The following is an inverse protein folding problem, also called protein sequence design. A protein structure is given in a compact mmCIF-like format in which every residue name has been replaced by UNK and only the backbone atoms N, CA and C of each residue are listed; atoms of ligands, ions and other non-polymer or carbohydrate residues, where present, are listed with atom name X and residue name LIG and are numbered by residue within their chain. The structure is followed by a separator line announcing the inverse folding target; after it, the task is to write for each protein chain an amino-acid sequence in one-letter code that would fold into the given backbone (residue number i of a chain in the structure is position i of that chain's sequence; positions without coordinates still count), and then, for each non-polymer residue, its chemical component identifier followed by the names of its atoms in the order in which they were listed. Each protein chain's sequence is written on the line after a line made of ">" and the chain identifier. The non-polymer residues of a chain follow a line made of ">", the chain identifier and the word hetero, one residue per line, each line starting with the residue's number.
data_IF_669803594622
#
_entry.id   IF_669803594622
#
_cell.length_a   1.000
_cell.length_b   1.000
_cell.length_c   1.000
_cell.angle_alpha   90.00
_cell.angle_beta   90.00
_cell.angle_gamma   90.00
#
_symmetry.space_group_name_H-M   'P 1'
#
loop_
_entity.id
_entity.type
_entity.pdbx_description
1 polymer ?
#
# COMPACT_ATOMS: atom_id res chain seq x y z
N UNK A 1 -44.63 -41.62 57.49
CA UNK A 1 -44.51 -40.51 57.71
C UNK A 1 -43.00 -39.96 57.68
N UNK A 2 -42.02 -41.27 57.60
CA UNK A 2 -40.46 -40.75 57.16
C UNK A 2 -40.28 -40.38 55.75
N UNK A 3 -40.53 -40.84 54.88
CA UNK A 3 -40.57 -40.74 53.29
C UNK A 3 -40.87 -39.04 52.74
N UNK A 4 -41.35 -38.36 53.69
CA UNK A 4 -42.35 -36.86 53.23
C UNK A 4 -41.21 -35.79 54.31
N UNK A 5 -40.38 -36.33 55.05
CA UNK A 5 -39.20 -35.52 55.84
C UNK A 5 -38.44 -35.92 55.01
N UNK A 6 -38.19 -36.51 54.58
CA UNK A 6 -36.55 -36.55 53.15
C UNK A 6 -36.72 -35.23 52.17
N UNK A 7 -37.98 -35.09 51.48
CA UNK A 7 -38.06 -34.73 50.04
C UNK A 7 -38.53 -33.10 50.32
N UNK A 8 -38.58 -32.61 51.98
CA UNK A 8 -38.71 -31.63 52.48
C UNK A 8 -37.31 -30.77 53.01
N UNK A 9 -36.30 -31.91 53.26
CA UNK A 9 -34.56 -31.51 53.53
C UNK A 9 -34.25 -31.60 52.20
N UNK A 10 -34.73 -32.33 50.89
CA UNK A 10 -34.12 -32.35 49.48
C UNK A 10 -34.25 -30.56 48.96
N UNK A 11 -35.36 -30.15 48.72
CA UNK A 11 -36.00 -29.02 48.44
C UNK A 11 -35.67 -28.04 48.79
N UNK A 12 -34.75 -27.65 50.43
CA UNK A 12 -33.87 -26.88 50.65
C UNK A 12 -33.00 -26.63 50.96
N UNK A 13 -32.00 -27.88 50.32
CA UNK A 13 -30.82 -27.75 49.75
C UNK A 13 -30.37 -27.46 48.32
N UNK A 14 -31.28 -27.91 47.33
CA UNK A 14 -31.01 -27.71 46.27
C UNK A 14 -31.59 -25.59 45.69
N UNK A 15 -32.06 -25.46 47.07
CA UNK A 15 -32.51 -23.93 46.87
C UNK A 15 -31.30 -22.72 47.54
N UNK A 16 -30.45 -23.32 48.22
CA UNK A 16 -29.35 -22.55 48.39
C UNK A 16 -27.93 -22.84 47.10
N UNK A 17 -28.56 -23.20 46.24
CA UNK A 17 -26.97 -23.41 45.03
C UNK A 17 -27.25 -22.37 44.46
N UNK A 18 -28.45 -21.33 44.33
CA UNK A 18 -28.58 -20.33 43.05
C UNK A 18 -28.33 -19.10 43.54
N UNK A 19 -27.49 -18.98 44.43
CA UNK A 19 -27.22 -17.65 45.38
C UNK A 19 -25.72 -17.49 44.80
N UNK A 20 -25.04 -18.34 44.03
CA UNK A 20 -23.90 -17.49 43.30
C UNK A 20 -23.65 -16.91 42.06
N UNK A 21 -23.74 -15.85 42.78
CA UNK A 21 -22.97 -15.01 41.69
C UNK A 21 -23.18 -13.97 40.88
N UNK A 22 -23.68 -12.89 41.00
CA UNK A 22 -24.04 -12.02 39.73
C UNK A 22 -21.98 -11.50 40.31
N UNK A 23 -21.27 -11.99 39.57
CA UNK A 23 -20.09 -11.03 39.64
C UNK A 23 -20.16 -9.81 38.63
N UNK A 24 -20.21 -8.66 39.20
CA UNK A 24 -20.48 -7.25 38.38
C UNK A 24 -18.92 -7.69 37.04
N UNK A 25 -19.65 -7.85 36.36
CA UNK A 25 -18.93 -7.40 35.08
C UNK A 25 -18.46 -6.09 35.08
N UNK A 26 -17.80 -5.52 35.10
CA UNK A 26 -17.35 -4.30 34.77
C UNK A 26 -17.13 -4.23 33.34
N UNK A 27 -18.60 -3.35 32.70
CA UNK A 27 -18.53 -3.54 31.24
C UNK A 27 -16.74 -3.04 30.58
N UNK A 28 -16.51 -1.55 30.99
CA UNK A 28 -15.15 -1.66 30.12
C UNK A 28 -15.21 0.17 31.91
N UNK A 29 -13.41 0.21 32.17
CA UNK A 29 -13.20 1.19 33.22
C UNK A 29 -12.89 2.40 32.51
N UNK A 30 -12.93 3.62 33.43
CA UNK A 30 -12.42 4.83 32.76
C UNK A 30 -11.20 5.20 33.16
N UNK A 31 -10.59 5.18 32.16
CA UNK A 31 -8.97 5.60 32.64
C UNK A 31 -8.27 6.78 32.76
N UNK A 32 -9.30 7.52 31.85
CA UNK A 32 -8.86 9.01 32.03
C UNK A 32 -9.90 9.81 31.47
N UNK A 33 -10.14 11.25 32.26
CA UNK A 33 -10.68 12.07 31.46
C UNK A 33 -10.16 13.52 31.19
N UNK A 34 -10.45 13.63 29.81
CA UNK A 34 -9.58 15.48 29.81
C UNK A 34 -11.16 16.42 29.54
N UNK A 35 -11.24 17.20 29.85
CA UNK A 35 -12.57 17.67 29.35
C UNK A 35 -13.77 17.43 29.96
N UNK A 36 -14.88 16.94 29.23
CA UNK A 36 -15.56 16.46 28.47
C UNK A 36 -15.56 15.26 28.00
N UNK A 37 -13.78 14.33 27.43
CA UNK A 37 -13.41 13.50 26.80
C UNK A 37 -13.13 12.63 27.44
N UNK A 38 -13.79 11.23 27.56
CA UNK A 38 -13.04 10.13 28.50
C UNK A 38 -12.25 9.37 27.72
N UNK A 39 -11.69 8.26 27.73
CA UNK A 39 -10.53 7.46 27.90
C UNK A 39 -11.02 6.19 28.60
N UNK A 40 -11.41 4.87 27.68
CA UNK A 40 -11.72 4.07 28.29
C UNK A 40 -10.71 2.67 28.63
N UNK A 41 -10.41 1.88 29.02
CA UNK A 41 -9.15 0.70 29.34
C UNK A 41 -8.99 -0.40 28.44
N UNK A 42 -10.53 -0.20 27.95
CA UNK A 42 -10.36 -1.04 26.48
C UNK A 42 -9.99 -0.06 25.31
N UNK A 43 -10.23 0.94 24.87
CA UNK A 43 -9.19 1.60 23.91
C UNK A 43 -8.09 1.75 24.18
N UNK A 44 -7.01 1.93 25.06
CA UNK A 44 -5.33 0.97 25.23
C UNK A 44 -5.39 -0.24 24.74
N UNK A 45 -6.09 -0.59 25.23
CA UNK A 45 -6.11 -2.47 25.12
C UNK A 45 -6.20 -2.69 23.15
N UNK A 46 -7.13 -1.97 22.90
CA UNK A 46 -7.57 -2.27 21.69
C UNK A 46 -6.58 -1.38 20.49
N UNK A 47 -6.23 0.10 21.11
CA UNK A 47 -4.61 0.66 20.41
C UNK A 47 -3.58 -0.34 20.17
N UNK A 48 -2.98 -1.14 21.24
CA UNK A 48 -2.27 -2.05 21.43
C UNK A 48 -2.63 -3.26 20.07
N UNK A 49 -3.55 -4.00 20.29
CA UNK A 49 -3.55 -4.90 19.43
C UNK A 49 -3.74 -4.90 17.83
N UNK A 50 -4.31 -2.97 17.97
CA UNK A 50 -4.00 -2.92 16.53
C UNK A 50 -2.69 -2.50 15.91
N UNK A 51 -1.85 -2.04 16.83
CA UNK A 51 -0.17 -1.94 16.33
C UNK A 51 0.23 -3.64 16.21
N UNK A 52 -0.33 -3.95 17.21
CA UNK A 52 0.46 -5.38 16.74
C UNK A 52 -0.17 -5.93 15.42
N UNK A 53 -1.08 -6.00 15.46
CA UNK A 53 -1.88 -6.52 13.92
C UNK A 53 -1.36 -5.82 12.79
N UNK A 54 -0.72 -4.45 13.12
CA UNK A 54 0.16 -3.79 11.24
C UNK A 54 1.71 -4.31 11.52
N UNK A 55 1.75 -4.82 12.42
CA UNK A 55 3.18 -5.59 12.29
C UNK A 55 4.52 -4.37 13.21
N UNK A 56 3.57 -3.75 14.19
CA UNK A 56 4.50 -2.74 14.66
C UNK A 56 4.58 -3.97 16.34
N UNK A 57 5.68 -3.11 17.26
CA UNK A 57 5.85 -3.85 18.98
C UNK A 57 4.84 -3.32 19.70
N UNK A 58 4.17 -3.82 20.43
CA UNK A 58 3.64 -3.47 21.19
C UNK A 58 4.22 -2.00 22.48
N UNK A 59 3.53 -0.84 22.61
CA UNK A 59 3.61 -0.33 23.23
C UNK A 59 3.32 -0.31 24.65
N UNK A 60 3.72 0.02 25.59
CA UNK A 60 3.28 0.38 27.14
C UNK A 60 2.40 1.18 27.28
N UNK A 61 1.17 0.75 27.94
CA UNK A 61 0.49 1.03 28.72
C UNK A 61 0.33 2.95 28.82
N UNK A 62 1.56 3.16 29.39
CA UNK A 62 1.64 4.70 29.95
C UNK A 62 1.85 5.19 28.91
N UNK A 63 2.46 4.98 28.16
CA UNK A 63 2.94 5.71 26.55
C UNK A 63 1.61 5.99 25.70
N UNK A 64 1.13 4.83 25.23
CA UNK A 64 -0.64 4.70 24.86
C UNK A 64 -1.31 5.66 25.46
N UNK A 65 -1.44 5.70 26.51
CA UNK A 65 -2.33 6.40 27.45
C UNK A 65 -2.06 7.85 27.76
N UNK A 66 -0.78 8.30 27.66
CA UNK A 66 0.31 9.47 27.41
C UNK A 66 -0.32 10.16 26.02
N UNK A 67 -0.24 9.59 25.02
CA UNK A 67 -1.00 9.88 23.30
C UNK A 67 -2.13 10.04 23.43
N UNK A 68 -3.47 9.41 23.78
CA UNK A 68 -4.69 9.17 23.76
C UNK A 68 -5.72 10.84 24.78
N UNK A 69 -4.26 10.85 25.64
CA UNK A 69 -4.42 12.16 26.73
C UNK A 69 -4.03 13.85 25.78
N UNK A 70 -3.18 13.45 25.47
CA UNK A 70 -2.79 14.31 24.23
C UNK A 70 -3.98 14.82 23.16
N UNK A 71 -4.64 13.39 22.47
CA UNK A 71 -5.43 13.38 21.29
C UNK A 71 -6.54 14.35 21.97
N UNK A 72 -7.05 13.92 23.12
CA UNK A 72 -8.46 14.24 23.82
C UNK A 72 -8.32 15.79 24.13
N UNK A 73 -7.05 16.30 24.49
CA UNK A 73 -6.69 17.65 25.11
C UNK A 73 -6.59 19.04 23.42
N UNK A 74 -6.13 18.37 22.33
CA UNK A 74 -6.19 18.58 20.90
C UNK A 74 -7.68 18.31 20.58
N UNK A 75 -8.18 17.64 20.98
CA UNK A 75 -9.70 17.57 20.57
C UNK A 75 -10.50 18.83 21.23
N UNK A 76 -10.15 18.76 22.37
CA UNK A 76 -11.00 19.82 23.48
C UNK A 76 -10.62 21.00 23.12
N UNK A 77 -9.86 21.34 22.83
CA UNK A 77 -9.02 22.69 22.32
C UNK A 77 -9.53 23.34 20.76
N UNK A 78 -9.62 21.98 20.22
CA UNK A 78 -10.00 22.65 18.38
C UNK A 78 -11.20 23.03 18.22
N UNK A 79 -12.16 21.81 19.57
CA UNK A 79 -13.71 22.59 19.21
C UNK A 79 -14.02 23.65 20.08
N UNK A 80 -13.01 24.53 20.92
CA UNK A 80 -13.20 25.74 21.46
C UNK A 80 -12.80 26.92 20.73
N UNK A 81 -11.61 26.23 19.43
CA UNK A 81 -11.13 27.15 18.60
C UNK A 81 -12.01 27.32 17.08
N UNK A 82 -13.20 26.00 17.34
CA UNK A 82 -13.91 25.83 16.32
C UNK A 82 -13.14 25.77 15.22
N UNK A 83 -12.16 24.70 15.33
CA UNK A 83 -11.27 24.01 14.27
C UNK A 83 -12.70 23.60 12.99
N UNK A 84 -12.49 24.26 11.87
CA UNK A 84 -13.59 23.34 10.71
C UNK A 84 -13.44 21.76 10.03
N UNK A 85 -14.52 21.41 10.88
CA UNK A 85 -14.39 19.59 10.23
C UNK A 85 -15.96 19.71 9.69
N UNK A 86 -15.85 19.18 8.09
CA UNK A 86 -17.47 19.34 7.70
C UNK A 86 -17.51 17.85 7.75
N UNK A 87 -18.69 17.58 7.40
CA UNK A 87 -19.47 16.07 7.72
C UNK A 87 -19.02 15.98 6.25
N UNK A 88 -19.14 16.42 5.09
CA UNK A 88 -18.57 15.86 3.85
C UNK A 88 -16.91 15.46 3.54
N UNK A 89 -16.20 15.62 4.85
CA UNK A 89 -14.73 14.93 5.03
C UNK A 89 -14.63 14.14 5.58
N UNK A 90 -15.31 14.09 6.68
CA UNK A 90 -15.80 12.91 7.43
C UNK A 90 -15.92 11.46 6.24
N UNK A 91 -17.25 11.67 6.04
CA UNK A 91 -17.48 10.46 5.31
C UNK A 91 -17.08 10.51 3.75
N UNK A 92 -16.15 11.39 3.31
CA UNK A 92 -15.41 11.25 2.30
C UNK A 92 -14.22 10.10 2.47
N UNK A 93 -13.42 10.48 3.77
CA UNK A 93 -12.42 9.63 4.77
C UNK A 93 -13.00 7.88 4.87
N UNK A 94 -14.70 7.95 5.51
CA UNK A 94 -14.62 6.60 5.85
C UNK A 94 -14.82 5.85 4.58
N UNK A 95 -15.56 7.01 3.36
CA UNK A 95 -15.56 5.85 2.30
C UNK A 95 -14.35 5.30 1.60
N UNK A 96 -12.94 6.24 1.75
CA UNK A 96 -12.02 5.82 1.20
C UNK A 96 -11.45 4.36 2.25
N UNK A 97 -11.52 4.74 3.60
CA UNK A 97 -11.29 3.56 4.53
C UNK A 97 -12.19 2.39 3.72
N UNK A 98 -12.99 2.27 3.84
CA UNK A 98 -14.12 0.84 3.59
C UNK A 98 -13.90 0.55 2.29
N UNK A 99 -13.75 1.59 1.47
CA UNK A 99 -12.97 1.06 -0.24
C UNK A 99 -11.63 0.35 -0.09
N UNK A 100 -10.35 0.53 0.94
CA UNK A 100 -9.44 -0.18 1.15
C UNK A 100 -9.58 -1.76 1.78
N UNK A 101 -10.76 -1.73 3.12
CA UNK A 101 -11.13 -2.58 3.31
C UNK A 101 -11.78 -3.88 2.26
N UNK A 102 -12.56 -3.45 1.76
CA UNK A 102 -13.21 -4.08 1.10
C UNK A 102 -11.84 -4.98 0.10
N UNK A 103 -11.00 -4.08 -0.78
CA UNK A 103 -9.72 -4.55 -1.67
C UNK A 103 -9.38 -5.22 -0.59
N UNK A 104 -8.97 -4.79 0.70
CA UNK A 104 -8.14 -6.36 1.79
C UNK A 104 -8.86 -7.28 1.40
N UNK A 105 -10.35 -7.40 2.04
CA UNK A 105 -11.53 -8.72 2.18
C UNK A 105 -11.79 -9.42 1.21
N UNK A 106 -11.94 -8.75 -0.26
CA UNK A 106 -12.37 -9.03 -1.31
C UNK A 106 -13.37 -8.70 -1.73
N UNK A 107 -14.56 -8.35 -1.17
CA UNK A 107 -16.22 -7.92 -1.28
C UNK A 107 -16.28 -7.68 0.14
N UNK A 108 -17.66 -6.77 -0.30
CA UNK A 108 -18.48 -5.92 0.60
C UNK A 108 -19.09 -7.13 2.01
N UNK A 109 -19.52 -8.48 1.20
CA UNK A 109 -19.90 -9.16 2.10
C UNK A 109 -19.03 -10.16 3.21
N UNK A 110 -17.58 -10.04 2.69
CA UNK A 110 -16.86 -10.75 3.22
C UNK A 110 -16.18 -9.85 4.68
N UNK A 111 -16.03 -8.27 4.07
CA UNK A 111 -15.85 -7.24 5.37
C UNK A 111 -17.03 -7.43 6.12
N UNK A 112 -18.27 -7.42 5.96
CA UNK A 112 -19.71 -7.73 6.92
C UNK A 112 -19.42 -8.97 7.55
N UNK A 113 -19.07 -10.29 7.02
CA UNK A 113 -18.78 -11.53 7.81
C UNK A 113 -17.87 -11.29 8.46
N UNK A 114 -16.57 -10.80 7.74
CA UNK A 114 -15.67 -10.90 9.18
C UNK A 114 -15.57 -9.90 10.48
N UNK A 115 -16.18 -8.99 10.50
CA UNK A 115 -16.54 -7.54 11.30
C UNK A 115 -17.81 -8.18 12.07
N UNK A 116 -18.87 -8.71 11.66
CA UNK A 116 -20.15 -9.04 12.06
C UNK A 116 -20.90 -7.93 12.52
N UNK A 117 -20.92 -7.00 11.54
CA UNK A 117 -21.50 -5.75 11.15
C UNK A 117 -21.69 -5.55 9.74
N UNK A 118 -22.61 -4.58 9.88
CA UNK A 118 -23.19 -4.28 8.12
C UNK A 118 -22.09 -2.64 7.90
N UNK A 119 -22.20 -2.59 6.37
CA UNK A 119 -20.93 -1.39 6.39
C UNK A 119 -21.89 -0.11 6.94
N UNK A 120 -23.37 0.08 7.50
CA UNK A 120 -23.70 1.03 7.68
C UNK A 120 -23.35 1.13 9.29
N UNK A 121 -22.92 0.40 9.75
CA UNK A 121 -22.87 -0.14 11.19
C UNK A 121 -21.13 0.54 11.71
N UNK A 122 -20.58 -0.02 10.69
CA UNK A 122 -18.86 0.33 10.31
C UNK A 122 -18.88 1.82 10.24
N UNK A 123 -19.41 1.96 9.38
CA UNK A 123 -19.43 4.14 8.57
C UNK A 123 -19.27 4.61 9.92
N UNK A 124 -20.59 4.04 11.35
CA UNK A 124 -21.08 4.77 12.11
C UNK A 124 -20.35 5.24 12.82
N UNK A 125 -19.45 3.57 13.03
CA UNK A 125 -18.69 3.36 14.23
C UNK A 125 -17.33 4.16 13.98
N UNK A 126 -17.15 4.22 12.92
CA UNK A 126 -16.07 5.09 12.62
C UNK A 126 -16.13 6.61 12.41
N UNK A 127 -17.20 7.12 12.46
CA UNK A 127 -17.44 8.43 12.19
C UNK A 127 -16.61 9.58 13.21
N UNK A 128 -16.81 8.99 15.13
CA UNK A 128 -16.56 10.04 15.68
C UNK A 128 -15.56 9.58 15.89
N UNK A 129 -14.39 8.97 15.55
CA UNK A 129 -13.13 8.33 15.61
C UNK A 129 -12.32 9.36 14.13
N UNK A 130 -13.01 9.57 13.98
CA UNK A 130 -12.23 10.18 12.32
C UNK A 130 -12.56 11.81 12.47
N UNK A 131 -13.74 12.27 13.30
CA UNK A 131 -13.92 13.41 13.49
C UNK A 131 -12.99 14.04 14.32
N UNK A 132 -12.93 13.35 15.97
CA UNK A 132 -11.47 13.21 16.91
C UNK A 132 -10.38 13.44 15.74
N UNK A 133 -10.04 12.76 15.07
CA UNK A 133 -8.88 12.69 14.50
C UNK A 133 -8.39 13.93 13.40
N UNK A 134 -9.12 14.99 12.81
CA UNK A 134 -9.40 15.74 12.03
C UNK A 134 -9.14 17.20 13.01
N UNK A 135 -10.02 17.02 14.01
CA UNK A 135 -9.85 18.16 14.42
C UNK A 135 -8.71 18.18 15.76
N UNK A 136 -7.96 17.24 16.20
CA UNK A 136 -6.94 17.17 16.70
C UNK A 136 -5.65 17.28 15.55
N UNK A 137 -5.78 16.85 14.50
CA UNK A 137 -5.09 17.24 13.67
C UNK A 137 -4.77 19.10 13.02
N UNK A 138 -5.57 19.43 13.01
CA UNK A 138 -6.74 20.37 12.93
C UNK A 138 -5.74 21.23 13.53
N UNK A 139 -6.11 21.13 14.91
CA UNK A 139 -5.60 21.81 16.22
C UNK A 139 -3.80 21.69 15.64
N UNK A 140 -3.51 20.87 16.00
CA UNK A 140 -1.92 20.19 15.47
C UNK A 140 -1.50 21.59 14.81
N UNK A 141 -2.18 21.35 13.27
CA UNK A 141 -1.47 22.10 12.26
C UNK A 141 -1.79 23.81 12.79
N UNK A 142 -2.69 24.27 13.70
CA UNK A 142 -2.94 25.84 13.73
C UNK A 142 -1.94 26.20 14.42
N UNK A 143 -1.68 25.28 15.84
CA UNK A 143 -0.29 25.46 17.01
C UNK A 143 1.19 25.44 16.05
N UNK A 144 1.28 24.97 14.96
CA UNK A 144 2.40 25.00 14.24
C UNK A 144 2.30 26.19 13.67
N UNK A 145 1.44 26.32 12.52
CA UNK A 145 1.29 27.38 11.38
C UNK A 145 2.20 28.78 11.58
N UNK A 146 2.80 28.72 10.40
CA UNK A 146 4.07 30.10 10.16
C UNK A 146 5.12 29.67 11.06
N UNK A 147 5.25 28.44 11.55
CA UNK A 147 6.52 28.32 12.28
C UNK A 147 7.35 27.57 10.62
N UNK A 148 9.11 28.81 10.88
CA UNK A 148 9.61 28.32 10.15
C UNK A 148 10.87 28.13 10.41
N UNK A 149 12.15 27.53 9.49
CA UNK A 149 13.27 27.26 10.12
C UNK A 149 14.28 28.39 9.51
N UNK A 150 14.87 29.12 9.53
CA UNK A 150 16.15 29.32 9.37
C UNK A 150 17.54 28.91 9.31
N UNK A 151 18.49 29.57 7.86
CA UNK A 151 19.67 29.16 7.94
C UNK A 151 20.32 28.50 8.87
N UNK A 152 20.45 29.58 9.97
CA UNK A 152 21.13 29.22 11.29
C UNK A 152 20.55 28.94 11.85
N UNK A 153 19.10 28.35 12.37
CA UNK A 153 18.88 27.89 13.08
C UNK A 153 19.41 25.90 12.74
N UNK A 154 18.71 26.09 11.16
CA UNK A 154 19.40 24.75 10.84
C UNK A 154 20.87 24.36 11.15
N UNK A 155 22.04 25.46 11.03
CA UNK A 155 23.13 25.08 11.56
C UNK A 155 23.01 24.94 12.97
N UNK A 156 22.60 25.49 13.53
CA UNK A 156 22.35 25.46 15.07
C UNK A 156 22.55 23.59 15.87
N UNK A 157 20.87 23.51 14.92
CA UNK A 157 20.37 21.51 15.03
C UNK A 157 21.63 20.97 14.71
N UNK A 158 22.64 21.21 13.87
CA UNK A 158 23.20 20.51 12.78
C UNK A 158 24.28 19.91 13.90
N UNK A 159 24.76 21.20 14.24
CA UNK A 159 26.17 21.17 15.50
C UNK A 159 25.91 20.39 16.71
N UNK A 160 24.86 20.55 17.13
CA UNK A 160 24.10 19.43 18.15
C UNK A 160 23.75 18.33 17.92
N UNK A 161 24.17 18.00 16.72
CA UNK A 161 23.50 16.32 16.58
C UNK A 161 25.06 15.56 16.92
N UNK A 162 25.73 14.75 17.91
CA UNK A 162 26.49 14.63 18.11
C UNK A 162 27.29 13.29 17.02
N UNK A 163 28.62 13.36 16.79
CA UNK A 163 29.09 12.78 15.59
C UNK A 163 29.03 11.28 15.17
N UNK A 164 28.64 10.81 16.37
CA UNK A 164 28.29 9.03 16.61
C UNK A 164 26.92 8.77 16.07
N UNK A 165 26.04 9.87 15.77
CA UNK A 165 24.49 10.28 15.16
C UNK A 165 24.38 10.62 14.04
N UNK A 166 25.67 11.27 13.41
CA UNK A 166 25.74 11.42 11.84
C UNK A 166 25.35 10.41 11.17
N UNK A 167 24.27 10.60 9.84
CA UNK A 167 24.19 9.86 9.53
C UNK A 167 25.20 8.94 8.06
N UNK A 168 25.57 8.28 7.67
CA UNK A 168 26.00 7.64 6.69
C UNK A 168 25.33 7.62 5.57
N UNK A 169 25.52 8.49 4.59
CA UNK A 169 25.31 8.29 2.86
C UNK A 169 25.66 7.39 2.36
N UNK A 170 25.26 6.32 1.79
CA UNK A 170 25.47 5.40 1.12
C UNK A 170 26.11 6.26 -0.57
N UNK A 171 26.48 5.84 -1.54
CA UNK A 171 26.18 6.98 -3.08
C UNK A 171 24.63 6.30 -3.39
N UNK A 172 24.17 7.07 -4.02
CA UNK A 172 23.23 7.47 -4.51
C UNK A 172 23.04 8.19 -5.67
N UNK A 173 21.80 8.19 -6.61
CA UNK A 173 22.16 8.02 -8.09
C UNK A 173 20.27 8.78 -8.32
N UNK A 174 20.23 9.27 -9.27
CA UNK A 174 18.90 9.69 -9.95
C UNK A 174 19.06 9.40 -10.95
N UNK A 175 18.02 8.68 -11.95
CA UNK A 175 18.12 8.07 -13.01
C UNK A 175 16.46 8.33 -13.90
N UNK A 176 16.62 8.40 -14.81
CA UNK A 176 15.73 8.43 -16.07
C UNK A 176 15.95 7.49 -16.46
N UNK A 177 14.52 6.50 -17.79
CA UNK A 177 14.73 5.81 -18.45
C UNK A 177 13.97 5.89 -19.56
N UNK A 178 14.11 5.50 -20.58
CA UNK A 178 13.25 4.90 -21.75
C UNK A 178 13.42 3.57 -22.07
N UNK A 179 12.03 2.96 -22.17
CA UNK A 179 12.02 1.56 -22.47
C UNK A 179 11.40 1.15 -23.34
N UNK A 180 11.62 0.51 -24.43
CA UNK A 180 10.84 0.36 -25.26
C UNK A 180 11.04 -1.41 -25.65
N UNK A 181 9.67 -2.14 -25.51
CA UNK A 181 9.68 -3.83 -25.37
C UNK A 181 9.70 -3.80 -27.26
N UNK A 182 10.36 -5.02 -27.53
CA UNK A 182 10.39 -5.51 -28.49
C UNK A 182 8.95 -5.95 -28.97
N UNK A 183 8.58 -5.34 -29.83
CA UNK A 183 6.97 -6.17 -30.32
C UNK A 183 7.13 -7.04 -31.94
N UNK A 184 6.52 -8.49 -31.37
CA UNK A 184 6.26 -9.32 -32.33
C UNK A 184 6.03 -8.79 -34.33
N UNK A 185 7.33 -8.86 -34.98
CA UNK A 185 6.78 -8.59 -36.43
C UNK A 185 5.56 -9.65 -36.70
N UNK A 186 4.90 -9.09 -37.79
CA UNK A 186 3.72 -9.61 -38.19
C UNK A 186 3.76 -11.03 -38.69
N UNK A 187 4.75 -11.70 -39.39
CA UNK A 187 5.11 -12.63 -39.87
C UNK A 187 5.41 -13.79 -38.69
N UNK A 188 6.16 -13.49 -37.10
CA UNK A 188 6.17 -13.99 -36.19
C UNK A 188 4.38 -14.48 -35.38
N UNK A 189 3.45 -13.19 -35.61
CA UNK A 189 1.99 -13.00 -35.64
C UNK A 189 1.53 -14.19 -36.25
N UNK A 190 1.80 -14.19 -37.49
CA UNK A 190 0.78 -14.63 -38.67
C UNK A 190 1.49 -16.62 -38.43
N UNK A 191 2.68 -16.88 -38.08
CA UNK A 191 3.26 -17.93 -37.43
C UNK A 191 2.47 -18.84 -36.06
N UNK A 192 2.45 -17.65 -35.19
CA UNK A 192 1.43 -18.35 -33.70
C UNK A 192 -0.07 -18.55 -34.31
N UNK A 193 -0.29 -17.51 -35.52
CA UNK A 193 -1.73 -17.73 -36.05
C UNK A 193 -2.31 -19.43 -36.55
N UNK A 194 -1.55 -19.57 -37.93
CA UNK A 194 -1.03 -20.57 -38.24
C UNK A 194 -1.04 -21.86 -37.90
N UNK A 195 0.00 -21.87 -36.76
CA UNK A 195 0.11 -22.92 -35.59
C UNK A 195 -1.37 -23.55 -35.27
N UNK A 196 -2.44 -22.01 -34.25
CA UNK A 196 -3.38 -22.71 -33.75
C UNK A 196 -4.34 -22.73 -34.72
N UNK A 197 -4.52 -21.88 -35.69
CA UNK A 197 -5.55 -22.66 -36.65
C UNK A 197 -5.24 -23.98 -37.25
N UNK A 198 -4.01 -24.44 -37.07
CA UNK A 198 -3.32 -26.17 -37.35
C UNK A 198 -4.33 -27.16 -36.45
N UNK A 199 -3.92 -26.57 -34.67
CA UNK A 199 -4.81 -26.66 -33.70
C UNK A 199 -5.91 -27.49 -33.93
N UNK A 200 -6.64 -26.09 -34.29
CA UNK A 200 -8.14 -26.06 -34.85
C UNK A 200 -8.35 -27.15 -35.51
N UNK A 201 -7.94 -27.09 -36.68
CA UNK A 201 -8.43 -27.99 -37.97
C UNK A 201 -7.75 -29.27 -36.93
N UNK A 202 -7.01 -29.99 -36.49
CA UNK A 202 -7.03 -31.51 -35.92
C UNK A 202 -7.83 -31.68 -35.17
N UNK A 203 -8.14 -30.48 -34.10
CA UNK A 203 -9.44 -30.60 -32.89
C UNK A 203 -11.15 -31.27 -33.60
N UNK A 204 -11.44 -30.00 -34.88
CA UNK A 204 -12.43 -30.51 -34.80
C UNK A 204 -12.55 -31.13 -36.13
N UNK A 205 -11.23 -32.20 -36.68
CA UNK A 205 -11.12 -33.12 -37.51
C UNK A 205 -10.80 -34.79 -36.42
N UNK A 206 -11.14 -34.28 -35.10
CA UNK A 206 -11.42 -35.45 -34.32
C UNK A 206 -9.81 -36.12 -34.01
N UNK A 207 -8.96 -35.71 -34.78
CA UNK A 207 -7.06 -36.55 -35.35
C UNK A 207 -6.59 -36.06 -34.12
N UNK A 208 -6.36 -35.02 -33.25
CA UNK A 208 -6.26 -34.96 -31.91
C UNK A 208 -7.42 -34.22 -30.81
N UNK A 209 -6.71 -34.55 -29.23
CA UNK A 209 -7.89 -34.25 -28.06
C UNK A 209 -7.38 -32.66 -28.32
N UNK A 210 -7.98 -31.60 -27.58
CA UNK A 210 -7.35 -30.41 -27.31
C UNK A 210 -6.75 -29.98 -26.14
N UNK A 211 -7.10 -30.82 -25.15
CA UNK A 211 -6.42 -31.15 -24.18
C UNK A 211 -4.81 -31.58 -24.20
N UNK A 212 -4.27 -32.70 -25.18
CA UNK A 212 -3.51 -33.23 -25.47
C UNK A 212 -2.41 -31.86 -26.34
N UNK A 213 -3.07 -31.22 -27.10
CA UNK A 213 -2.02 -30.12 -27.94
C UNK A 213 -1.88 -29.08 -26.99
N UNK A 214 -3.11 -28.89 -26.40
CA UNK A 214 -3.07 -28.07 -24.47
C UNK A 214 -1.72 -28.24 -24.45
N UNK A 215 -1.48 -29.29 -23.24
CA UNK A 215 -0.52 -29.80 -22.72
C UNK A 215 0.81 -29.92 -23.35
N UNK A 216 0.80 -29.91 -24.41
CA UNK A 216 2.46 -30.14 -25.41
C UNK A 216 2.72 -28.55 -25.79
N UNK A 217 1.50 -27.87 -26.41
CA UNK A 217 1.97 -26.81 -26.75
C UNK A 217 1.15 -25.20 -26.77
N UNK A 218 0.46 -25.03 -25.47
CA UNK A 218 0.08 -24.07 -25.11
C UNK A 218 1.52 -23.04 -24.13
N UNK A 219 1.65 -22.46 -24.57
CA UNK A 219 2.88 -21.17 -23.52
C UNK A 219 2.29 -20.79 -21.84
N UNK A 220 0.71 -21.18 -21.71
CA UNK A 220 -0.08 -21.02 -20.64
C UNK A 220 0.63 -21.84 -19.33
N UNK A 221 1.35 -21.19 -18.47
CA UNK A 221 1.71 -22.06 -17.71
C UNK A 221 0.70 -22.19 -16.43
N UNK A 222 -0.45 -21.53 -16.28
CA UNK A 222 -1.29 -21.90 -15.40
C UNK A 222 -1.96 -23.03 -15.50
N UNK A 223 -2.27 -23.56 -17.00
CA UNK A 223 -3.27 -24.30 -17.57
C UNK A 223 -3.18 -25.72 -18.09
N UNK A 224 -1.47 -25.52 -18.37
CA UNK A 224 -0.65 -26.31 -19.07
C UNK A 224 -0.81 -28.05 -19.03
N UNK A 225 -0.38 -27.74 -18.04
CA UNK A 225 -0.52 -29.16 -17.14
C UNK A 225 -1.70 -29.83 -16.79
N UNK A 226 -2.91 -29.03 -16.82
CA UNK A 226 -4.45 -29.68 -16.70
C UNK A 226 -5.15 -29.71 -18.24
N UNK A 227 -3.99 -30.02 -19.38
CA UNK A 227 -4.68 -29.66 -20.80
C UNK A 227 -5.58 -28.75 -21.09
N UNK A 228 -4.89 -27.31 -20.66
CA UNK A 228 -5.63 -25.98 -20.90
C UNK A 228 -6.82 -25.41 -20.05
N UNK A 229 -7.36 -26.28 -18.93
CA UNK A 229 -9.04 -25.92 -18.48
C UNK A 229 -8.28 -24.71 -17.52
N UNK A 230 -9.65 -23.92 -17.44
CA UNK A 230 -10.03 -23.19 -16.35
C UNK A 230 -11.50 -23.44 -16.36
N UNK A 231 -11.83 -23.30 -15.02
CA UNK A 231 -13.51 -22.86 -14.26
C UNK A 231 -13.52 -21.56 -14.40
N UNK A 232 -14.22 -20.82 -15.06
CA UNK A 232 -14.77 -19.23 -15.12
C UNK A 232 -16.43 -19.10 -14.82
N UNK A 233 -16.46 -17.71 -14.35
CA UNK A 233 -17.91 -17.46 -13.89
C UNK A 233 -17.79 -16.32 -14.67
N UNK A 234 -19.53 -15.75 -14.94
CA UNK A 234 -19.81 -14.62 -15.64
C UNK A 234 -19.46 -13.10 -14.51
N UNK A 235 -19.00 -13.38 -13.37
CA UNK A 235 -18.73 -11.90 -12.89
C UNK A 235 -17.59 -12.09 -12.71
N UNK A 236 -16.57 -12.89 -13.49
CA UNK A 236 -15.19 -12.89 -12.81
C UNK A 236 -14.69 -11.42 -13.59
N UNK A 237 -13.85 -10.34 -13.10
CA UNK A 237 -13.13 -9.48 -13.66
C UNK A 237 -11.81 -9.54 -13.74
N UNK A 238 -11.08 -10.90 -13.27
CA UNK A 238 -9.50 -10.66 -13.59
C UNK A 238 -8.95 -11.02 -15.31
N UNK A 239 -10.11 -11.22 -15.96
CA UNK A 239 -10.03 -12.39 -17.19
C UNK A 239 -9.56 -11.06 -18.32
N UNK A 240 -8.60 -11.45 -19.37
CA UNK A 240 -8.57 -10.60 -20.47
C UNK A 240 -10.31 -10.67 -20.87
N UNK A 241 -10.74 -8.99 -21.31
CA UNK A 241 -12.33 -8.91 -21.46
C UNK A 241 -12.59 -9.71 -23.35
N UNK A 242 -11.70 -9.38 -23.97
CA UNK A 242 -11.07 -10.30 -25.17
C UNK A 242 -11.43 -11.89 -25.23
N UNK A 243 -10.84 -12.08 -24.39
CA UNK A 243 -10.60 -13.80 -24.44
C UNK A 243 -11.90 -14.16 -23.49
N UNK A 244 -12.00 -13.26 -22.53
CA UNK A 244 -13.66 -13.73 -21.72
C UNK A 244 -14.68 -13.66 -23.10
N UNK A 245 -14.87 -13.02 -23.14
CA UNK A 245 -16.25 -12.28 -24.27
C UNK A 245 -16.41 -13.59 -25.08
N UNK A 246 -14.94 -14.16 -25.47
CA UNK A 246 -14.84 -14.92 -27.07
C UNK A 246 -15.44 -16.65 -26.00
N UNK A 247 -15.31 -16.86 -24.72
CA UNK A 247 -15.61 -18.27 -23.85
C UNK A 247 -17.09 -17.86 -23.89
N UNK A 248 -17.81 -17.04 -23.52
CA UNK A 248 -19.34 -16.85 -23.44
C UNK A 248 -19.94 -17.13 -24.82
N UNK A 249 -18.99 -16.57 -26.00
CA UNK A 249 -20.04 -17.01 -27.31
C UNK A 249 -20.08 -18.38 -27.59
N UNK A 250 -18.82 -19.12 -27.14
CA UNK A 250 -18.91 -20.75 -27.98
C UNK A 250 -20.01 -21.33 -27.25
N UNK A 251 -20.59 -22.51 -28.29
CA UNK A 251 -21.61 -23.63 -27.91
C UNK A 251 -20.20 -24.78 -27.09
N UNK A 252 -21.40 -25.51 -26.23
CA UNK A 252 -20.21 -26.95 -25.67
C UNK A 252 -20.12 -27.70 -26.69
N UNK A 253 -18.25 -27.65 -26.62
CA UNK A 253 -17.82 -28.46 -27.47
C UNK A 253 -17.25 -27.57 -28.90
N UNK A 254 -17.72 -26.92 -29.09
CA UNK A 254 -16.84 -25.76 -30.18
C UNK A 254 -15.88 -25.14 -29.97
N UNK A 255 -14.96 -24.83 -30.81
CA UNK A 255 -13.68 -24.57 -30.63
C UNK A 255 -13.90 -22.58 -31.22
N UNK A 256 -12.95 -21.40 -30.83
CA UNK A 256 -13.15 -20.51 -31.10
C UNK A 256 -12.55 -20.69 -32.41
N UNK A 257 -12.11 -19.30 -33.74
CA UNK A 257 -11.54 -18.55 -34.36
C UNK A 257 -9.99 -17.99 -33.35
N UNK A 258 -9.16 -17.81 -33.66
CA UNK A 258 -7.72 -17.42 -33.44
C UNK A 258 -8.39 -15.89 -32.85
N UNK A 259 -8.22 -15.74 -31.48
CA UNK A 259 -8.28 -14.72 -30.86
C UNK A 259 -7.03 -14.10 -29.92
N UNK A 260 -7.05 -12.91 -30.50
CA UNK A 260 -5.71 -12.12 -29.27
C UNK A 260 -6.15 -11.35 -28.51
N UNK A 261 -5.38 -11.71 -27.51
CA UNK A 261 -5.51 -10.65 -26.16
C UNK A 261 -3.80 -10.18 -25.71
N UNK A 262 -4.25 -9.40 -24.87
CA UNK A 262 -2.82 -9.18 -23.89
C UNK A 262 -1.72 -10.52 -23.75
N UNK A 263 -2.45 -11.06 -23.48
CA UNK A 263 -1.01 -12.39 -23.30
C UNK A 263 -0.47 -13.09 -24.45
N UNK A 264 -1.13 -12.86 -25.55
CA UNK A 264 -0.94 -13.93 -27.03
C UNK A 264 -1.83 -13.70 -27.80
N UNK A 265 -1.96 -15.09 -28.67
CA UNK A 265 -3.03 -15.60 -29.56
C UNK A 265 -3.52 -16.76 -29.11
N UNK A 266 -5.02 -17.11 -28.65
CA UNK A 266 -5.49 -18.18 -28.71
C UNK A 266 -6.65 -18.94 -29.66
N UNK A 267 -6.68 -20.33 -29.18
CA UNK A 267 -7.64 -20.88 -29.84
C UNK A 267 -8.48 -21.64 -27.93
N UNK A 268 -10.07 -21.75 -28.24
CA UNK A 268 -10.73 -22.04 -27.12
C UNK A 268 -11.64 -22.71 -27.23
N UNK A 269 -11.88 -23.87 -26.14
CA UNK A 269 -12.98 -24.55 -26.65
C UNK A 269 -13.86 -24.61 -24.98
N UNK A 270 -15.19 -24.41 -25.44
CA UNK A 270 -15.98 -24.66 -24.27
C UNK A 270 -16.56 -26.06 -23.89
N UNK A 271 -15.82 -26.70 -22.82
CA UNK A 271 -16.25 -28.25 -22.34
C UNK A 271 -17.37 -28.36 -22.02
N UNK A 272 -18.12 -27.39 -21.06
CA UNK A 272 -19.71 -27.54 -20.40
C UNK A 272 -19.82 -26.01 -20.18
N UNK A 273 -21.05 -25.79 -19.69
CA UNK A 273 -21.39 -24.48 -18.89
C UNK A 273 -23.20 -24.91 -18.12
N UNK A 274 -22.90 -24.11 -17.25
CA UNK A 274 -23.88 -24.84 -16.52
C UNK A 274 -24.43 -22.88 -15.52
N UNK A 275 -25.61 -22.56 -16.49
CA UNK A 275 -25.92 -20.94 -15.86
C UNK A 275 -24.86 -20.35 -15.71
N UNK A 276 -24.21 -19.03 -15.14
CA UNK A 276 -23.01 -18.41 -14.88
C UNK A 276 -22.02 -18.84 -14.94
N UNK A 277 -22.00 -20.52 -14.49
CA UNK A 277 -20.56 -21.23 -14.60
C UNK A 277 -20.12 -21.69 -16.34
N UNK A 278 -18.59 -21.50 -16.25
CA UNK A 278 -18.31 -22.34 -17.37
C UNK A 278 -16.82 -23.07 -17.19
N UNK A 279 -16.89 -24.16 -17.74
CA UNK A 279 -15.04 -25.24 -18.39
C UNK A 279 -14.99 -24.60 -19.30
N UNK A 280 -14.11 -24.04 -19.56
CA UNK A 280 -13.65 -23.76 -21.14
C UNK A 280 -11.96 -24.65 -20.87
N UNK A 281 -11.67 -25.01 -22.68
CA UNK A 281 -10.11 -25.09 -22.06
C UNK A 281 -9.52 -24.24 -23.51
N UNK A 282 -8.28 -23.83 -23.35
CA UNK A 282 -7.55 -22.89 -24.14
C UNK A 282 -6.01 -23.23 -24.82
N UNK A 283 -5.60 -22.65 -25.62
CA UNK A 283 -4.07 -22.94 -25.79
C UNK A 283 -3.74 -21.53 -26.39
N UNK A 284 -2.38 -21.05 -25.35
CA UNK A 284 -2.09 -19.92 -25.87
C UNK A 284 -0.59 -19.76 -26.42
N UNK A 285 -0.26 -19.30 -27.16
CA UNK A 285 0.78 -18.96 -28.30
C UNK A 285 0.98 -17.39 -28.06
N UNK A 286 2.10 -17.21 -27.10
CA UNK A 286 2.73 -16.34 -27.18
C UNK A 286 3.70 -16.12 -28.87
N UNK A 287 3.95 -15.02 -29.21
CA UNK A 287 4.83 -14.88 -30.56
C UNK A 287 6.30 -14.36 -30.32
N UNK A 288 7.36 -15.27 -30.22
CA UNK A 288 8.81 -15.26 -29.47
C UNK A 288 9.50 -14.17 -30.10
N UNK A 289 9.82 -13.34 -29.67
CA UNK A 289 10.64 -12.18 -30.04
C UNK A 289 12.31 -12.56 -30.30
N UNK A 290 12.55 -12.50 -31.34
CA UNK A 290 14.16 -12.27 -32.47
C UNK A 290 14.89 -11.94 -31.78
N UNK A 291 16.02 -12.13 -32.36
CA UNK A 291 16.96 -10.99 -32.51
C UNK A 291 16.80 -10.07 -33.53
N UNK A 292 16.25 -9.80 -34.56
CA UNK A 292 15.76 -9.10 -35.62
C UNK A 292 14.63 -8.01 -34.79
N UNK A 293 13.41 -8.14 -34.06
CA UNK A 293 13.08 -7.19 -33.58
C UNK A 293 13.46 -6.95 -32.18
N UNK A 294 14.39 -7.00 -31.49
CA UNK A 294 15.67 -7.08 -30.77
C UNK A 294 16.63 -5.74 -31.39
N UNK A 295 17.04 -5.92 -32.36
CA UNK A 295 17.80 -4.90 -32.82
C UNK A 295 16.66 -4.21 -33.69
N UNK A 296 15.98 -4.17 -34.01
CA UNK A 296 14.94 -2.89 -34.31
C UNK A 296 14.74 -2.02 -33.22
N UNK A 297 14.57 -2.55 -32.39
CA UNK A 297 14.08 -1.83 -31.01
C UNK A 297 15.65 -1.00 -30.23
N UNK A 298 16.97 -1.65 -30.56
CA UNK A 298 18.03 -0.87 -30.39
C UNK A 298 18.01 -0.27 -31.11
N UNK A 299 17.66 -0.04 -32.38
CA UNK A 299 18.23 0.86 -33.66
C UNK A 299 16.93 2.20 -32.94
N UNK A 300 16.00 1.91 -32.86
CA UNK A 300 15.28 2.86 -32.76
C UNK A 300 15.24 3.72 -31.26
N UNK A 301 15.74 3.30 -30.26
CA UNK A 301 16.16 3.86 -29.10
C UNK A 301 17.86 4.54 -29.18
N UNK A 302 18.26 3.96 -30.13
CA UNK A 302 19.51 4.68 -30.30
C UNK A 302 19.41 5.46 -31.44
N UNK A 303 18.69 6.27 -32.33
CA UNK A 303 17.68 7.50 -32.88
C UNK A 303 17.22 8.23 -31.90
N UNK A 304 16.27 7.52 -31.04
CA UNK A 304 15.70 8.69 -29.74
C UNK A 304 17.11 9.26 -29.23
N UNK A 305 17.83 8.02 -28.85
CA UNK A 305 19.26 8.48 -28.12
C UNK A 305 19.56 10.09 -28.35
N UNK A 306 20.09 9.97 -30.07
CA UNK A 306 21.21 10.72 -30.14
C UNK A 306 20.22 12.08 -30.55
N UNK A 307 18.64 12.29 -30.98
CA UNK A 307 17.89 13.18 -30.88
C UNK A 307 17.87 13.86 -29.67
N UNK A 308 18.42 13.30 -28.59
CA UNK A 308 18.08 13.98 -27.12
C UNK A 308 20.13 14.88 -27.05
N UNK A 309 20.99 13.74 -27.16
CA UNK A 309 22.19 14.14 -27.57
C UNK A 309 22.10 15.24 -28.15
N UNK A 310 21.63 15.15 -29.39
CA UNK A 310 21.73 16.51 -30.26
C UNK A 310 20.60 17.86 -29.78
N UNK A 311 20.21 17.82 -28.50
CA UNK A 311 19.41 18.61 -28.09
C UNK A 311 17.64 18.69 -28.69
N UNK A 312 17.02 18.50 -29.51
CA UNK A 312 16.82 17.87 -30.72
C UNK A 312 15.20 17.44 -30.50
N UNK A 313 15.19 17.04 -28.86
CA UNK A 313 13.79 16.27 -28.18
C UNK A 313 14.62 16.48 -26.77
N UNK A 314 13.60 16.78 -26.08
CA UNK A 314 13.76 16.82 -24.23
C UNK A 314 13.85 15.23 -23.96
N UNK A 315 14.37 14.96 -22.58
CA UNK A 315 14.62 13.85 -22.25
C UNK A 315 12.83 13.15 -22.12
N UNK A 316 12.34 14.07 -21.18
CA UNK A 316 10.76 14.38 -20.76
C UNK A 316 9.93 13.50 -21.93
N UNK A 317 9.74 14.55 -22.84
CA UNK A 317 9.26 14.52 -24.17
C UNK A 317 9.41 13.15 -24.64
N UNK A 318 10.85 12.89 -25.26
CA UNK A 318 10.93 11.31 -25.59
C UNK A 318 10.17 10.20 -24.35
N UNK A 319 9.87 10.56 -23.33
CA UNK A 319 9.59 9.41 -22.18
C UNK A 319 8.44 9.61 -22.86
N UNK A 320 7.37 10.53 -22.91
CA UNK A 320 6.02 10.33 -23.42
C UNK A 320 5.89 9.87 -24.65
N UNK A 321 6.40 9.60 -25.73
CA UNK A 321 6.27 10.09 -27.16
C UNK A 321 7.28 8.18 -27.37
N UNK A 322 7.71 7.69 -26.33
CA UNK A 322 8.59 6.37 -27.09
C UNK A 322 8.87 5.19 -25.81
N UNK A 323 8.41 5.87 -24.95
CA UNK A 323 8.43 4.66 -23.39
C UNK A 323 7.22 3.89 -23.50
N UNK A 324 7.66 2.60 -23.17
CA UNK A 324 6.72 1.79 -23.51
C UNK A 324 5.95 1.39 -21.61
N UNK A 325 7.20 1.72 -21.09
CA UNK A 325 6.79 1.91 -19.46
C UNK A 325 5.79 2.97 -18.64
N UNK A 326 4.73 2.18 -18.34
CA UNK A 326 3.22 2.20 -17.83
C UNK A 326 3.52 3.40 -17.17
N UNK A 327 4.76 3.42 -16.10
CA UNK A 327 4.78 4.17 -15.05
C UNK A 327 5.55 5.41 -15.35
N UNK A 328 6.39 5.84 -16.55
CA UNK A 328 7.59 6.90 -16.92
C UNK A 328 6.47 8.06 -17.31
N UNK A 329 5.18 7.60 -17.85
CA UNK A 329 4.74 8.83 -17.90
C UNK A 329 3.98 9.73 -16.77
N UNK A 330 4.01 9.22 -15.63
CA UNK A 330 3.61 10.28 -14.18
C UNK A 330 5.00 10.76 -13.95
N UNK A 331 6.11 10.16 -14.32
CA UNK A 331 7.34 10.67 -13.07
C UNK A 331 8.76 10.63 -14.16
N UNK A 332 7.47 11.44 -15.80
CA UNK A 332 9.12 11.61 -16.47
C UNK A 332 10.09 10.67 -16.86
N UNK A 333 9.65 9.37 -17.19
CA UNK A 333 10.79 8.39 -17.01
C UNK A 333 11.88 8.13 -15.87
N UNK A 334 11.61 9.46 -14.30
CA UNK A 334 12.29 9.15 -13.65
C UNK A 334 12.17 7.63 -12.96
N UNK A 335 13.17 6.95 -12.57
CA UNK A 335 12.97 5.62 -11.60
C UNK A 335 12.54 6.70 -10.37
N UNK A 336 11.64 5.51 -9.17
CA UNK A 336 11.04 6.01 -7.67
C UNK A 336 11.82 4.30 -6.87
N UNK A 337 12.33 5.11 -6.07
CA UNK A 337 12.35 3.96 -4.86
C UNK A 337 11.05 3.97 -4.61
N UNK A 338 10.64 2.57 -3.56
CA UNK A 338 9.53 2.15 -2.75
C UNK A 338 9.04 3.41 -2.03
N UNK A 339 9.94 4.24 -1.48
CA UNK A 339 9.29 5.19 -0.25
C UNK A 339 8.90 6.31 -1.21
N UNK A 340 8.80 6.56 -2.44
CA UNK A 340 8.58 7.90 -3.79
C UNK A 340 9.93 8.56 -3.71
N UNK A 341 10.78 8.32 -3.34
CA UNK A 341 12.38 8.58 -3.38
C UNK A 341 12.71 8.75 -5.01
N UNK A 342 12.81 9.76 -5.60
CA UNK A 342 14.06 9.84 -6.89
C UNK A 342 15.54 9.33 -7.09
N UNK A 343 15.95 9.49 -5.66
CA UNK A 343 17.57 8.87 -4.67
C UNK A 343 17.51 7.76 -4.76
N UNK A 344 18.08 6.65 -5.78
CA UNK A 344 17.88 5.04 -5.58
C UNK A 344 19.26 4.80 -4.76
N UNK A 345 19.24 4.10 -3.99
CA UNK A 345 20.67 3.48 -3.40
C UNK A 345 21.27 2.55 -4.87
N UNK A 346 22.74 2.44 -4.69
CA UNK A 346 23.46 1.54 -6.02
C UNK A 346 22.82 0.29 -5.74
N UNK A 347 23.23 -0.26 -4.40
CA UNK A 347 22.36 -1.52 -4.24
C UNK A 347 21.37 -1.87 -4.60
N UNK A 348 20.42 -1.08 -4.61
CA UNK A 348 18.45 -1.54 -4.99
C UNK A 348 18.79 -1.64 -6.35
N UNK A 349 19.42 -1.30 -7.26
CA UNK A 349 19.45 -0.81 -8.34
C UNK A 349 19.30 -2.25 -8.92
N UNK A 350 18.49 -3.04 -10.29
CA UNK A 350 18.81 -3.92 -10.83
C UNK A 350 20.50 -4.12 -11.74
N UNK A 351 20.35 -5.50 -11.27
CA UNK A 351 21.92 -6.23 -11.82
C UNK A 351 22.63 -5.06 -13.32
N UNK A 352 21.79 -4.99 -14.19
CA UNK A 352 21.93 -4.62 -15.29
C UNK A 352 22.75 -3.65 -15.44
N UNK A 353 21.56 -2.59 -14.76
CA UNK A 353 21.77 -1.07 -14.55
C UNK A 353 23.08 -0.91 -13.68
N UNK A 354 23.52 -1.36 -12.31
CA UNK A 354 25.10 -1.28 -11.59
C UNK A 354 25.75 -1.94 -12.74
N UNK A 355 25.52 -2.73 -13.39
CA UNK A 355 27.09 -3.23 -14.25
C UNK A 355 26.82 -2.18 -15.46
N UNK A 356 25.67 -1.51 -15.95
CA UNK A 356 26.35 -0.27 -16.92
C UNK A 356 26.49 1.16 -16.33
N UNK A 357 26.40 1.10 -14.88
CA UNK A 357 26.69 2.61 -13.84
C UNK A 357 28.43 1.95 -14.50
N UNK A 358 28.99 0.87 -13.88
CA UNK A 358 30.22 0.55 -13.56
C UNK A 358 31.27 0.55 -15.13
N UNK A 359 30.48 -0.02 -15.84
CA UNK A 359 30.95 -0.14 -16.92
C UNK A 359 31.27 1.14 -18.23
N UNK A 360 30.29 1.97 -18.09
CA UNK A 360 30.15 3.10 -18.98
C UNK A 360 30.85 4.55 -18.37
N UNK A 361 31.09 4.45 -17.11
CA UNK A 361 31.46 6.10 -16.37
C UNK A 361 30.59 6.90 -17.13
N UNK A 362 29.34 6.77 -16.97
CA UNK A 362 28.35 7.57 -17.12
C UNK A 362 28.50 8.80 -16.32
N UNK A 363 28.45 10.06 -16.96
CA UNK A 363 28.19 11.52 -15.97
C UNK A 363 27.38 11.77 -16.01
N UNK A 364 26.94 12.39 -14.95
CA UNK A 364 25.61 13.49 -14.26
C UNK A 364 25.13 14.26 -15.81
N UNK A 365 24.12 14.08 -16.17
CA UNK A 365 23.70 14.11 -17.99
C UNK A 365 23.80 13.56 -19.04
N UNK A 366 24.37 12.68 -18.93
CA UNK A 366 25.01 11.82 -19.94
C UNK A 366 23.58 10.72 -20.28
N UNK A 367 23.25 10.05 -20.93
CA UNK A 367 22.78 9.26 -21.95
C UNK A 367 23.42 7.70 -22.05
N UNK A 368 22.96 7.18 -21.55
CA UNK A 368 23.71 5.56 -22.18
C UNK A 368 23.14 5.22 -23.87
N UNK A 369 24.00 4.40 -24.03
CA UNK A 369 23.48 3.61 -25.13
C UNK A 369 22.75 2.18 -24.88
N UNK A 370 21.94 1.93 -26.41
CA UNK A 370 20.31 1.20 -25.57
C UNK A 370 20.80 -0.13 -24.65
N UNK A 371 20.57 -0.66 -24.30
CA UNK A 371 20.77 -1.94 -23.39
C UNK A 371 19.46 -2.53 -23.23
N UNK A 372 19.76 -4.16 -23.62
CA UNK A 372 18.94 -5.03 -23.38
C UNK A 372 19.01 -5.09 -21.89
N UNK A 373 17.61 -5.35 -21.15
CA UNK A 373 17.42 -5.94 -19.72
C UNK A 373 16.13 -6.69 -19.45
N UNK A 374 15.67 -6.92 -18.37
CA UNK A 374 14.50 -7.74 -17.81
C UNK A 374 13.34 -6.70 -17.38
N UNK A 375 12.56 -6.88 -17.38
CA UNK A 375 11.46 -6.27 -16.24
C UNK A 375 11.29 -6.99 -15.11
N UNK A 376 10.74 -6.82 -13.87
CA UNK A 376 10.39 -7.30 -12.74
C UNK A 376 9.43 -8.82 -13.14
N UNK A 377 8.89 -8.79 -14.29
CA UNK A 377 7.62 -9.73 -14.79
C UNK A 377 8.65 -10.35 -15.95
N UNK A 378 9.85 -10.45 -15.85
CA UNK A 378 10.42 -11.62 -16.96
C UNK A 378 10.09 -10.87 -18.41
N UNK A 379 9.71 -10.02 -18.35
CA UNK A 379 9.54 -9.14 -19.90
C UNK A 379 11.08 -8.93 -20.42
N UNK A 380 11.16 -9.14 -21.34
CA UNK A 380 12.67 -8.64 -22.15
C UNK A 380 12.50 -7.59 -23.06
N UNK A 381 13.04 -6.20 -22.50
CA UNK A 381 12.87 -4.73 -23.40
C UNK A 381 14.44 -4.25 -23.50
N UNK A 382 14.52 -3.55 -23.96
CA UNK A 382 15.41 -2.74 -24.69
C UNK A 382 15.15 -1.05 -23.55
N UNK A 383 16.25 -0.65 -23.03
CA UNK A 383 16.16 0.58 -22.57
C UNK A 383 17.26 1.67 -22.71
N UNK A 384 17.00 2.99 -22.69
CA UNK A 384 18.77 3.99 -22.51
C UNK A 384 17.91 4.32 -21.30
N UNK A 385 19.46 4.95 -20.47
CA UNK A 385 19.68 5.55 -18.94
C UNK A 385 20.23 6.99 -18.88
N UNK A 386 19.46 7.84 -18.61
CA UNK A 386 19.82 9.33 -18.22
C UNK A 386 20.61 8.94 -17.13
N UNK A 387 22.01 9.10 -16.51
CA UNK A 387 22.37 9.54 -15.60
C UNK A 387 22.40 11.12 -14.95
N UNK A 388 21.29 11.51 -14.00
CA UNK A 388 20.68 12.99 -13.53
C UNK A 388 21.79 13.07 -12.76
N UNK A 389 21.91 12.37 -11.78
CA UNK A 389 22.85 13.22 -10.45
C UNK A 389 23.05 11.63 -9.56
N UNK A 390 24.27 11.83 -9.72
CA UNK A 390 25.52 10.85 -8.24
C UNK A 390 25.97 11.57 -6.88
N UNK A 391 25.84 10.88 -6.39
CA UNK A 391 26.36 11.39 -4.82
C UNK A 391 27.13 10.21 -4.83
N UNK A 392 28.41 11.12 -4.01
CA UNK A 392 29.66 9.93 -3.25
C UNK A 392 29.12 9.78 -2.06
N UNK A 393 29.67 8.53 -1.40
CA UNK A 393 29.53 7.86 -0.22
C UNK A 393 29.86 9.16 1.12
N UNK A 394 29.13 9.74 1.75
CA UNK A 394 29.51 10.94 2.56
C UNK A 394 28.86 10.49 4.13
N UNK A 395 29.93 11.24 5.47
CA UNK A 395 28.66 11.05 6.41
C UNK A 395 28.20 12.65 6.29
N UNK A 396 26.86 12.65 6.88
CA UNK A 396 25.71 13.64 6.99
C UNK A 396 26.62 14.83 6.64
N UNK A 397 26.19 16.16 5.91
CA UNK A 397 26.66 17.44 6.38
C UNK A 397 25.69 18.51 5.58
N UNK A 398 25.97 19.47 6.24
CA UNK A 398 25.24 20.60 5.30
C UNK A 398 25.14 21.19 4.19
N UNK A 399 26.50 20.93 3.49
CA UNK A 399 26.65 21.37 2.02
C UNK A 399 25.57 20.33 1.41
N UNK A 400 25.36 18.62 1.64
CA UNK A 400 24.76 17.65 0.23
C UNK A 400 23.55 17.57 1.18
N UNK A 401 23.17 18.11 2.78
CA UNK A 401 22.40 16.87 2.89
C UNK A 401 21.32 17.91 3.55
N UNK A 402 21.78 19.32 3.27
CA UNK A 402 21.26 20.74 3.65
C UNK A 402 19.14 20.48 4.31
N UNK A 403 18.54 20.05 3.23
CA UNK A 403 17.01 19.96 3.06
C UNK A 403 16.34 19.45 3.60
N UNK A 404 17.70 18.00 4.46
CA UNK A 404 16.75 16.93 5.12
C UNK A 404 16.93 17.11 6.39
N UNK A 405 18.00 17.94 6.54
CA UNK A 405 18.84 18.55 8.25
C UNK A 405 17.73 19.44 8.37
N UNK A 406 17.23 20.29 7.20
CA UNK A 406 16.50 21.64 7.82
C UNK A 406 15.18 21.72 7.71
N UNK A 407 14.51 19.82 7.01
CA UNK A 407 12.87 19.38 7.51
C UNK A 407 13.13 18.58 9.02
N UNK A 408 14.63 18.07 9.57
CA UNK A 408 14.40 17.40 10.70
C UNK A 408 14.22 18.94 11.72
N UNK A 409 14.98 20.15 11.58
CA UNK A 409 15.27 21.12 12.49
C UNK A 409 13.99 21.57 12.42
N UNK A 410 13.33 21.77 11.55
CA UNK A 410 12.33 22.42 11.46
C UNK A 410 10.69 21.55 12.65
N UNK A 411 10.85 20.19 12.22
CA UNK A 411 10.23 19.06 12.76
C UNK A 411 10.52 19.15 14.39
N UNK A 412 11.53 19.46 15.07
CA UNK A 412 12.07 19.28 16.12
C UNK A 412 11.25 20.54 16.60
N UNK A 413 11.53 22.17 16.04
CA UNK A 413 10.56 23.52 16.38
C UNK A 413 9.59 23.46 16.10
N UNK A 414 8.93 22.58 15.70
CA UNK A 414 7.38 22.38 16.11
C UNK A 414 6.94 21.54 16.62
N UNK A 415 7.77 20.34 17.50
CA UNK A 415 7.63 19.90 18.49
C UNK A 415 7.61 19.94 19.49
N UNK A 416 8.59 21.58 19.98
CA UNK A 416 8.98 22.00 21.03
C UNK A 416 8.00 23.10 21.10
N UNK A 417 7.62 23.67 19.95
CA UNK A 417 6.18 24.84 20.38
C UNK A 417 5.25 23.88 20.56
N UNK A 418 4.61 22.63 20.54
CA UNK A 418 3.45 21.76 20.53
C UNK A 418 4.06 21.57 22.52
N UNK A 419 4.63 20.83 22.77
CA UNK A 419 5.24 21.01 24.12
C UNK A 419 4.97 21.92 25.00
N UNK A 420 5.73 23.41 24.16
CA UNK A 420 5.74 24.49 24.60
C UNK A 420 3.87 24.85 25.03
N UNK A 421 2.94 24.45 24.22
CA UNK A 421 1.48 25.00 23.65
C UNK A 421 0.92 24.41 24.75
N UNK A 422 1.35 22.86 25.00
CA UNK A 422 0.76 21.79 25.55
C UNK A 422 1.36 22.37 27.77
N UNK A 423 1.87 22.52 27.71
CA UNK A 423 2.55 22.86 29.38
C UNK A 423 2.11 24.52 29.59
N UNK A 424 1.72 24.78 28.76
CA UNK A 424 0.47 26.46 28.75
C UNK A 424 -0.86 25.74 29.07
N UNK A 425 -1.46 25.05 28.75
CA UNK A 425 -2.82 24.75 28.32
C UNK A 425 -3.24 23.95 29.49
N UNK A 426 -2.70 22.83 29.49
CA UNK A 426 -2.94 21.50 30.58
C UNK A 426 -3.69 21.60 31.67
N UNK A 427 -3.26 23.17 32.66
CA UNK A 427 -3.25 22.92 33.62
C UNK A 427 -5.25 23.82 33.40
N UNK A 428 -5.47 24.28 32.21
CA UNK A 428 -7.10 24.93 31.97
C UNK A 428 -8.16 23.76 31.77
N UNK A 429 -7.62 22.28 31.79
CA UNK A 429 -8.42 21.39 31.69
C UNK A 429 -9.12 20.87 32.54
N UNK A 430 -10.17 20.10 33.01
CA UNK A 430 -10.47 19.09 33.85
C UNK A 430 -10.16 18.10 33.16
N UNK A 431 -9.02 17.63 34.39
CA UNK A 431 -8.45 16.06 34.09
C UNK A 431 -8.82 15.42 35.36
N UNK A 432 -8.85 14.11 34.85
CA UNK A 432 -9.05 12.56 35.69
C UNK A 432 -8.20 11.79 35.32
N UNK A 433 -7.72 10.73 36.26
CA UNK A 433 -6.19 9.74 35.60
C UNK A 433 -6.58 8.79 36.75
N UNK A 434 -7.10 7.86 36.15
CA UNK A 434 -7.11 6.51 37.17
C UNK A 434 -5.83 6.46 37.92
N UNK A 435 -5.92 5.55 38.98
CA UNK A 435 -5.11 5.13 39.88
C UNK A 435 -3.41 4.35 39.49
N UNK A 436 -4.46 3.38 38.33
CA UNK A 436 -3.24 2.34 37.65
C UNK A 436 -2.29 3.32 37.42
N UNK A 437 -2.77 4.49 36.59
CA UNK A 437 -1.76 5.33 35.53
C UNK A 437 -0.82 6.53 36.62
N UNK A 438 -1.19 6.55 38.26
CA UNK A 438 -0.12 7.47 38.77
C UNK A 438 1.16 7.27 38.90
N UNK A 439 1.28 6.28 38.86
CA UNK A 439 2.81 5.32 39.31
C UNK A 439 3.61 5.85 37.23
N UNK A 440 3.40 6.27 36.76
CA UNK A 440 3.83 6.18 35.02
C UNK A 440 4.50 7.92 34.95
N UNK A 441 5.78 7.59 34.62
CA UNK A 441 6.95 8.69 34.72
C UNK A 441 6.19 9.50 33.65
N UNK A 442 5.97 9.32 32.49
CA UNK A 442 5.61 9.76 31.07
C UNK A 442 4.48 11.07 31.51
N UNK A 443 3.77 10.42 32.97
CA UNK A 443 1.90 11.14 32.68
C UNK A 443 2.37 12.32 34.05
N UNK A 444 3.40 12.90 34.40
CA UNK A 444 3.62 13.52 35.54
C UNK A 444 3.11 14.39 35.47
N UNK A 445 3.31 15.19 34.06
CA UNK A 445 2.55 16.63 33.67
C UNK A 445 0.85 16.75 34.14
N UNK A 446 0.41 15.70 33.41
CA UNK A 446 -1.37 15.47 33.64
C UNK A 446 -1.43 14.88 34.91
N UNK A 447 -0.49 14.65 35.62
CA UNK A 447 -1.22 14.08 37.37
C UNK A 447 -1.22 15.15 38.50
N UNK A 448 0.08 16.25 37.76
CA UNK A 448 0.32 17.87 38.23
C UNK A 448 -1.21 18.35 38.12
N UNK A 449 -1.70 18.30 36.64
CA UNK A 449 -2.63 19.05 36.29
C UNK A 449 -3.78 18.24 36.72
N UNK A 450 -4.21 17.32 37.02
CA UNK A 450 -5.48 16.56 37.36
C UNK A 450 -5.47 17.19 39.10
N UNK A 451 -4.40 17.30 39.47
CA UNK A 451 -4.60 17.78 41.53
C UNK A 451 -4.93 19.10 41.40
N UNK A 452 -4.51 20.14 40.48
CA UNK A 452 -4.66 21.85 40.71
C UNK A 452 -6.55 21.49 40.08
N UNK A 453 -7.36 20.59 39.38
CA UNK A 453 -8.39 20.70 38.78
C UNK A 453 -9.39 20.13 39.78
N UNK A 454 -8.55 19.34 40.71
CA UNK A 454 -9.40 18.91 42.01
C UNK A 454 -10.06 19.70 43.11
N UNK A 455 -8.75 20.76 42.84
CA UNK A 455 -8.48 21.80 44.46
C UNK A 455 -9.34 23.16 43.49
N UNK A 456 -10.16 23.12 42.70
CA UNK A 456 -11.18 24.02 42.61
C UNK A 456 -12.58 23.69 42.45
#
# INVERSE_FOLDING_TARGET
>A
MVMKKLMLSGLSLALCMITYAQTKVVADKITGIVGDKIILKSEIVIANEDIKRQGGQAQDDCTLFDQMLTQKALVLQAEKDSIPVTDEDIESEIDQRIRYFISQYGSREALEQISGRSIYQIKDDFRQPIREQRLASGMRSKIVEGIKITPTEVKEYFEKIPKNRLIFYESQVQIGQIVIFPKASRDIELLAIDELNGFKTQVEAGTKKFETLASLYSDDPGSKDKGGVYQINRSDKQWDPTWFSACWRLKEGQVSPVIKSKAGYHIIQMVSRSGDDAVVRHILRIPQITAVESNEAVAKLDSVRDKIVAGALGFGEAVAKYSDDPTAKYTAGRMMARDGSTYLLIADLDKDLVLLLKNTNLKAGEISKPQPYTDERGQKGVRIVELISKSDPHIENLKDDYNVIAQRALDEKKSIALQKWFASKISTYYIVIDDEYKNCANLTKWIQAANVSASK
#
